data_IF_453169736218
#
_entry.id   IF_453169736218
#
_cell.length_a   1.000
_cell.length_b   1.000
_cell.length_c   1.000
_cell.angle_alpha   90.00
_cell.angle_beta   90.00
_cell.angle_gamma   90.00
#
_symmetry.space_group_name_H-M   'P 1'
#
loop_
_entity.id
_entity.type
_entity.pdbx_description
1 polymer ?
#
# COMPACT_ATOMS: atom_id res chain seq x y z
N UNK A 1 7.69 -0.15 37.35
CA UNK A 1 7.60 -1.31 36.60
C UNK A 1 8.04 -0.74 35.06
N UNK A 2 9.20 -1.34 34.49
CA UNK A 2 8.97 -0.79 32.77
C UNK A 2 8.55 -1.81 32.31
N UNK A 3 7.53 -1.67 31.76
CA UNK A 3 6.67 -2.29 30.70
C UNK A 3 7.84 -2.53 29.55
N UNK A 4 8.65 -3.36 29.08
CA UNK A 4 9.28 -3.49 28.08
C UNK A 4 8.41 -3.41 26.60
N UNK A 5 7.83 -2.18 26.29
CA UNK A 5 7.06 -2.35 24.97
C UNK A 5 7.99 -2.87 24.06
N UNK A 6 7.91 -4.15 23.48
CA UNK A 6 8.30 -5.04 22.54
C UNK A 6 8.46 -3.50 20.80
N UNK A 7 9.42 -2.63 20.98
CA UNK A 7 9.53 -2.10 19.77
C UNK A 7 9.30 -2.47 18.34
N UNK A 8 7.97 -2.57 18.08
CA UNK A 8 7.45 -3.63 16.76
C UNK A 8 8.35 -2.65 15.53
N UNK A 9 9.23 -3.36 14.53
CA UNK A 9 9.82 -2.35 13.38
C UNK A 9 8.61 -2.38 12.83
N UNK A 10 7.55 -3.43 11.88
CA UNK A 10 6.55 -3.34 11.84
C UNK A 10 5.38 -2.33 11.47
N UNK A 11 5.02 -1.38 10.07
CA UNK A 11 4.43 -0.29 10.65
C UNK A 11 2.84 -0.45 12.01
N UNK A 12 2.91 0.91 11.73
CA UNK A 12 1.74 0.68 13.24
C UNK A 12 0.70 0.24 12.69
N UNK A 13 -0.24 0.68 11.66
CA UNK A 13 -1.43 -0.29 11.17
C UNK A 13 -1.09 -0.52 9.35
N UNK A 14 -1.90 -1.54 8.97
CA UNK A 14 -1.80 -2.10 7.94
C UNK A 14 -3.68 -2.12 7.22
N UNK A 15 -3.86 -1.52 6.58
CA UNK A 15 -5.44 -1.97 5.89
C UNK A 15 -5.37 -1.90 4.61
N UNK A 16 -6.31 -2.88 4.20
CA UNK A 16 -6.52 -3.25 3.10
C UNK A 16 -8.06 -3.07 1.97
N UNK A 17 -8.52 -1.99 1.44
CA UNK A 17 -9.73 -1.43 1.08
C UNK A 17 -9.85 -1.96 -0.35
N UNK A 18 -11.25 -3.20 -0.13
CA UNK A 18 -11.34 -3.51 -1.47
C UNK A 18 -13.02 -3.17 -1.91
N UNK A 19 -12.98 -2.71 -2.63
CA UNK A 19 -14.61 -1.98 -2.95
C UNK A 19 -14.48 -1.53 -4.43
N UNK A 20 -15.32 -0.99 -5.04
CA UNK A 20 -15.46 -0.57 -6.76
C UNK A 20 -14.77 1.15 -6.25
N UNK A 21 -14.41 1.27 -7.26
CA UNK A 21 -13.85 2.95 -7.88
C UNK A 21 -15.32 4.01 -7.10
N UNK A 22 -14.96 5.24 -6.64
CA UNK A 22 -15.46 6.29 -6.20
C UNK A 22 -16.91 6.13 -5.16
N UNK A 23 -16.31 4.99 -4.02
CA UNK A 23 -16.77 4.35 -3.48
C UNK A 23 -16.44 5.27 -1.92
N UNK A 24 -15.27 6.20 -1.77
CA UNK A 24 -14.47 6.87 -0.55
C UNK A 24 -13.61 6.29 -0.01
N UNK A 25 -12.62 5.14 -0.49
CA UNK A 25 -11.34 4.73 -0.03
C UNK A 25 -10.46 6.14 0.29
N UNK A 26 -10.14 6.90 -0.50
CA UNK A 26 -9.17 7.83 -0.44
C UNK A 26 -9.40 8.58 0.60
N UNK A 27 -10.82 9.13 0.53
CA UNK A 27 -11.38 9.59 1.08
C UNK A 27 -11.67 9.33 3.09
N UNK A 28 -11.56 8.22 3.39
CA UNK A 28 -11.77 7.48 4.14
C UNK A 28 -9.73 7.55 4.69
N UNK A 29 -8.70 7.32 4.02
CA UNK A 29 -7.75 7.77 3.87
C UNK A 29 -7.18 8.72 4.89
N UNK A 30 -7.69 9.96 3.59
CA UNK A 30 -7.76 11.47 4.09
C UNK A 30 -8.20 11.39 5.70
N UNK A 31 -9.34 11.62 5.79
CA UNK A 31 -10.16 11.75 6.66
C UNK A 31 -9.30 11.06 8.04
N UNK A 32 -8.74 9.56 7.74
CA UNK A 32 -8.06 9.06 8.73
C UNK A 32 -6.64 9.69 9.51
N UNK A 33 -5.80 10.84 8.15
CA UNK A 33 -4.63 11.11 8.17
C UNK A 33 -5.22 12.50 9.57
N UNK A 34 -6.19 13.05 9.41
CA UNK A 34 -6.52 14.00 9.89
C UNK A 34 -7.09 14.22 11.48
N UNK A 35 -7.87 12.51 11.47
CA UNK A 35 -7.87 12.42 12.48
C UNK A 35 -6.97 11.88 14.00
N UNK A 36 -5.47 11.83 12.91
CA UNK A 36 -4.33 10.32 13.87
C UNK A 36 -3.48 11.55 13.88
N UNK A 37 -3.08 12.45 12.60
CA UNK A 37 -2.18 13.29 12.74
C UNK A 37 -2.16 14.49 12.92
N UNK A 38 -3.34 15.21 12.76
CA UNK A 38 -3.72 16.48 12.72
C UNK A 38 -2.82 17.62 11.41
N UNK A 39 -2.47 16.58 10.71
CA UNK A 39 -2.13 17.40 9.64
C UNK A 39 -2.07 16.45 8.63
N UNK A 40 -2.54 17.45 6.78
CA UNK A 40 -3.35 16.46 5.97
C UNK A 40 -1.84 16.20 5.07
N UNK A 41 -0.69 17.29 5.33
CA UNK A 41 0.74 16.87 5.25
C UNK A 41 1.43 15.28 5.42
N UNK A 42 0.67 15.50 6.83
CA UNK A 42 1.36 13.70 6.77
C UNK A 42 0.69 12.03 5.67
N UNK A 43 0.15 12.75 4.77
CA UNK A 43 -1.10 12.07 3.89
C UNK A 43 -0.01 11.90 2.86
N UNK A 44 0.01 10.87 2.26
CA UNK A 44 0.84 10.56 0.64
C UNK A 44 -0.06 9.70 0.54
N UNK A 45 0.15 9.64 -1.37
CA UNK A 45 -0.82 9.09 -2.26
C UNK A 45 0.34 7.98 -3.27
N UNK A 46 0.03 6.83 -3.57
CA UNK A 46 0.92 6.60 -4.56
C UNK A 46 0.18 5.59 -5.46
N UNK A 47 -0.29 6.00 -6.93
CA UNK A 47 -0.86 5.88 -7.94
C UNK A 47 -0.59 4.50 -8.60
N UNK A 48 -0.80 3.24 -7.98
CA UNK A 48 -0.07 1.79 -8.84
C UNK A 48 -0.46 1.95 -9.96
N UNK A 49 -0.62 2.82 -10.87
CA UNK A 49 -1.12 2.75 -11.91
C UNK A 49 0.35 3.01 -13.11
N UNK A 50 1.02 4.22 -12.16
CA UNK A 50 2.38 4.24 -12.56
C UNK A 50 3.76 3.45 -11.98
N UNK A 51 3.35 2.09 -11.64
CA UNK A 51 4.50 1.11 -11.27
C UNK A 51 3.99 0.34 -12.21
N UNK A 52 3.51 0.17 -13.25
CA UNK A 52 3.61 -1.33 -14.01
C UNK A 52 4.59 -1.66 -15.08
N UNK A 53 5.81 -0.84 -14.93
CA UNK A 53 6.71 -1.35 -15.55
C UNK A 53 8.03 -2.41 -14.82
N UNK A 54 8.62 -2.90 -15.53
CA UNK A 54 9.48 -3.85 -14.77
C UNK A 54 9.99 -2.85 -13.80
N UNK A 55 11.09 -1.96 -14.14
CA UNK A 55 11.86 -1.13 -13.28
C UNK A 55 11.17 0.16 -12.10
N UNK A 56 9.66 -0.15 -12.03
CA UNK A 56 8.40 0.54 -11.52
C UNK A 56 9.54 0.46 -9.90
N UNK A 57 10.13 -0.71 -9.62
CA UNK A 57 10.28 -0.57 -8.19
C UNK A 57 11.43 0.33 -8.05
N UNK A 58 12.18 0.64 -8.70
CA UNK A 58 13.67 1.94 -8.70
C UNK A 58 12.96 2.97 -8.17
N UNK A 59 11.41 3.59 -8.87
CA UNK A 59 10.93 4.47 -8.54
C UNK A 59 10.55 4.94 -7.59
N UNK A 60 10.30 3.88 -6.29
CA UNK A 60 10.05 3.75 -4.80
C UNK A 60 11.19 3.83 -4.16
N UNK A 61 12.22 3.06 -4.52
CA UNK A 61 13.09 3.05 -3.56
C UNK A 61 14.92 3.26 -4.00
N UNK A 62 14.95 4.20 -5.08
CA UNK A 62 15.50 5.09 -5.83
C UNK A 62 16.69 4.10 -7.35
N UNK A 63 17.10 4.30 -8.11
CA UNK A 63 17.97 4.19 -9.05
C UNK A 63 19.35 3.37 -8.31
N UNK A 64 19.80 1.69 -8.74
CA UNK A 64 21.11 1.87 -8.23
C UNK A 64 22.30 2.21 -8.93
N UNK A 65 23.40 2.52 -8.42
CA UNK A 65 24.78 3.33 -8.42
C UNK A 65 24.70 2.65 -10.24
N UNK A 66 25.19 3.84 -10.64
CA UNK A 66 25.23 3.71 -12.46
C UNK A 66 24.45 3.60 -13.43
N UNK A 67 22.97 3.79 -12.90
CA UNK A 67 21.79 4.45 -13.28
C UNK A 67 21.38 5.81 -13.42
N UNK A 68 20.79 6.29 -14.56
CA UNK A 68 20.14 7.24 -14.22
C UNK A 68 19.48 7.57 -13.26
N UNK A 69 19.09 8.68 -12.60
CA UNK A 69 18.57 9.08 -11.10
C UNK A 69 19.36 8.37 -9.90
N UNK A 70 20.03 7.61 -10.51
CA UNK A 70 21.21 7.40 -8.78
C UNK A 70 21.28 9.17 -8.18
N UNK A 71 21.57 9.15 -6.91
CA UNK A 71 21.51 10.32 -6.00
C UNK A 71 20.34 10.55 -5.66
N UNK A 72 19.09 10.59 -6.24
CA UNK A 72 18.19 10.96 -6.46
C UNK A 72 17.48 10.22 -5.03
N UNK A 73 17.27 9.16 -4.69
CA UNK A 73 16.45 8.39 -3.49
C UNK A 73 15.73 7.59 -4.55
N UNK A 74 14.70 7.46 -3.73
CA UNK A 74 12.99 6.98 -3.61
C UNK A 74 12.02 7.53 -3.11
N UNK A 75 10.70 7.70 -4.49
CA UNK A 75 9.89 8.51 -3.96
C UNK A 75 9.14 8.21 -2.44
N UNK A 76 9.27 6.71 -2.39
CA UNK A 76 8.62 6.59 -1.16
C UNK A 76 9.34 6.16 0.04
N UNK A 77 10.91 6.32 -0.40
CA UNK A 77 11.64 6.04 0.97
C UNK A 77 12.18 7.37 1.59
N UNK A 78 12.47 8.33 0.31
CA UNK A 78 12.52 9.80 0.89
C UNK A 78 11.16 10.77 1.36
N UNK A 79 10.25 10.25 0.89
CA UNK A 79 8.65 10.40 1.89
C UNK A 79 8.76 10.00 3.05
N UNK A 80 9.06 8.26 2.94
CA UNK A 80 9.06 8.11 4.98
C UNK A 80 10.35 9.01 5.91
N UNK A 81 11.10 9.34 5.23
CA UNK A 81 12.87 9.67 5.36
C UNK A 81 12.31 10.96 6.13
N UNK A 82 11.68 11.63 5.32
CA UNK A 82 11.25 13.59 5.38
C UNK A 82 9.93 13.20 6.68
N UNK A 83 8.88 12.35 6.48
CA UNK A 83 7.96 12.69 7.67
C UNK A 83 7.26 10.93 7.71
N UNK A 84 8.27 10.34 8.92
CA UNK A 84 7.69 9.13 9.13
C UNK A 84 6.18 8.94 10.08
N UNK A 85 5.95 10.41 10.43
CA UNK A 85 4.29 9.88 10.92
C UNK A 85 3.51 10.08 9.70
N UNK A 86 3.47 9.40 9.00
CA UNK A 86 1.89 9.62 7.96
C UNK A 86 1.35 8.49 7.76
N UNK A 87 0.40 8.26 6.79
CA UNK A 87 -0.34 7.62 5.89
C UNK A 87 -0.29 7.23 4.59
N UNK A 88 0.75 6.64 4.56
CA UNK A 88 0.76 5.72 3.22
C UNK A 88 -0.25 5.12 2.20
N UNK A 89 -1.16 5.85 1.31
CA UNK A 89 -2.25 5.19 0.72
C UNK A 89 -1.48 4.38 -0.87
N UNK A 90 -1.38 3.63 -1.26
CA UNK A 90 -0.95 3.00 -2.52
C UNK A 90 -2.42 2.43 -3.53
N UNK A 91 -2.79 3.52 -4.31
CA UNK A 91 -4.45 2.82 -4.29
C UNK A 91 -4.17 2.37 -5.69
N UNK A 92 -4.79 1.40 -6.20
CA UNK A 92 -5.47 0.47 -7.21
C UNK A 92 -3.85 -0.79 -7.13
N UNK A 93 -3.50 -1.00 -6.16
CA UNK A 93 -2.04 -2.56 -6.20
C UNK A 93 -2.43 -2.96 -7.19
N UNK A 94 -3.82 -3.67 -7.71
CA UNK A 94 -3.48 -5.05 -8.47
C UNK A 94 -2.88 -4.16 -10.32
N UNK A 95 -2.32 -2.95 -10.11
CA UNK A 95 -2.05 -2.30 -10.89
C UNK A 95 -0.60 -2.20 -11.05
N UNK A 96 0.30 -2.64 -10.36
CA UNK A 96 1.45 -2.81 -9.83
C UNK A 96 2.23 -3.72 -10.25
N UNK A 97 3.75 -3.66 -10.99
CA UNK A 97 4.47 -4.83 -11.39
C UNK A 97 5.30 -5.68 -10.32
N UNK A 98 4.93 -6.86 -10.16
CA UNK A 98 5.81 -7.90 -8.91
C UNK A 98 6.56 -7.26 -8.08
N UNK A 99 7.58 -6.79 -8.99
CA UNK A 99 8.90 -6.41 -8.42
C UNK A 99 8.41 -5.24 -7.21
N UNK A 100 7.50 -4.52 -7.39
CA UNK A 100 6.92 -3.67 -6.63
C UNK A 100 6.01 -3.93 -5.50
N UNK A 101 5.50 -5.20 -5.80
CA UNK A 101 4.78 -6.44 -4.25
C UNK A 101 6.02 -6.50 -3.29
N UNK A 102 7.08 -7.24 -4.12
CA UNK A 102 8.15 -7.70 -3.42
C UNK A 102 8.95 -6.79 -2.66
N UNK A 103 8.16 -4.94 -2.37
CA UNK A 103 8.95 -4.06 -2.09
C UNK A 103 8.11 -4.04 -0.65
N UNK A 104 6.63 -4.08 -1.41
CA UNK A 104 5.61 -4.30 0.00
C UNK A 104 5.65 -5.11 0.81
N UNK A 105 6.29 -6.40 0.61
CA UNK A 105 6.87 -7.92 1.26
C UNK A 105 7.51 -7.32 2.26
N UNK A 106 8.49 -6.86 2.11
CA UNK A 106 9.92 -6.37 2.61
C UNK A 106 9.05 -5.79 3.80
N UNK A 107 8.36 -4.34 2.87
CA UNK A 107 8.06 -3.32 4.45
C UNK A 107 7.06 -4.01 5.81
N UNK A 108 5.88 -4.65 5.10
CA UNK A 108 5.07 -6.06 5.50
C UNK A 108 5.68 -6.95 6.77
N UNK A 109 6.88 -7.62 6.24
CA UNK A 109 7.62 -8.43 6.90
C UNK A 109 8.87 -7.70 7.97
N UNK A 110 9.82 -6.79 7.23
CA UNK A 110 11.10 -6.12 8.22
C UNK A 110 10.42 -4.70 8.75
N UNK A 111 9.67 -3.92 8.38
CA UNK A 111 9.03 -2.29 8.36
C UNK A 111 10.07 -1.63 8.35
N UNK A 112 10.87 -2.25 7.03
CA UNK A 112 11.48 -0.89 6.34
C UNK A 112 11.72 -1.12 5.24
N UNK A 113 12.75 -0.30 4.17
CA UNK A 113 13.10 -0.48 3.23
C UNK A 113 14.86 0.49 2.90
N UNK A 114 15.45 -0.56 2.49
CA UNK A 114 16.71 0.19 1.88
C UNK A 114 17.07 1.08 0.61
N UNK A 115 17.38 2.29 -0.08
CA UNK A 115 17.22 2.95 -1.07
C UNK A 115 18.54 2.74 -1.71
N UNK A 116 18.81 2.81 -3.09
CA UNK A 116 19.50 2.39 -4.27
C UNK A 116 20.88 3.22 -3.07
N UNK A 117 21.02 4.31 -2.51
CA UNK A 117 22.35 5.04 -1.96
C UNK A 117 22.39 4.27 -0.25
N UNK A 118 21.64 3.37 0.06
CA UNK A 118 21.87 2.66 1.29
C UNK A 118 21.14 3.63 2.47
N UNK A 119 20.50 4.58 2.43
CA UNK A 119 19.55 5.22 3.18
C UNK A 119 18.50 4.18 3.81
N UNK A 120 17.97 3.98 4.78
CA UNK A 120 17.07 3.58 5.28
C UNK A 120 16.11 4.09 6.22
N UNK A 121 14.77 3.39 5.19
CA UNK A 121 13.12 4.09 6.07
C UNK A 121 12.74 3.63 6.77
N UNK A 122 12.20 3.51 7.79
CA UNK A 122 11.76 2.87 8.53
C UNK A 122 10.04 3.19 8.90
N UNK A 123 9.19 2.19 8.97
CA UNK A 123 7.68 2.25 8.64
C UNK A 123 7.32 1.95 9.98
N UNK A 124 7.74 1.88 11.28
CA UNK A 124 6.88 1.69 12.53
C UNK A 124 6.20 2.65 12.94
N UNK A 125 6.43 4.24 12.64
CA UNK A 125 5.32 5.46 12.66
C UNK A 125 4.74 5.50 11.58
N UNK A 126 4.15 4.84 10.38
CA UNK A 126 3.72 5.01 9.06
C UNK A 126 1.98 4.08 9.35
N UNK A 127 0.92 4.46 8.96
CA UNK A 127 0.15 3.41 8.66
C UNK A 127 -0.13 3.53 7.12
N UNK A 128 -0.28 2.30 6.96
CA UNK A 128 -0.50 1.80 5.23
C UNK A 128 -1.23 1.80 5.07
N UNK A 129 -2.12 1.59 4.13
CA UNK A 129 -3.52 1.33 3.74
C UNK A 129 -3.08 0.85 1.66
N UNK A 130 -3.91 -0.06 1.21
CA UNK A 130 -3.99 -0.38 0.16
C UNK A 130 -5.02 -0.53 -0.06
N UNK A 131 -5.41 0.15 -1.71
CA UNK A 131 -7.01 0.01 -2.15
C UNK A 131 -6.79 -0.92 -2.98
N UNK A 132 -8.21 -1.54 -3.54
CA UNK A 132 -7.62 -2.40 -4.21
C UNK A 132 -9.32 -2.24 -4.98
N UNK A 133 -9.62 -2.55 -6.51
CA UNK A 133 -10.70 -2.90 -7.64
C UNK A 133 -10.81 -4.37 -7.67
N UNK A 134 -9.93 -5.23 -7.09
CA UNK A 134 -10.34 -6.46 -7.78
C UNK A 134 -11.84 -6.97 -6.86
N UNK A 135 -12.63 -7.47 -8.21
CA UNK A 135 -13.71 -8.25 -7.91
C UNK A 135 -14.86 -7.32 -8.25
N UNK A 136 -14.85 -5.70 -8.61
CA UNK A 136 -15.39 -4.80 -8.51
C UNK A 136 -16.04 -4.89 -10.01
N UNK A 137 -16.01 -5.42 -10.80
CA UNK A 137 -16.41 -5.05 -12.00
C UNK A 137 -17.50 -6.44 -12.50
N UNK A 138 -17.20 -7.49 -11.50
CA UNK A 138 -18.27 -8.56 -11.61
C UNK A 138 -19.53 -8.29 -10.52
N UNK A 139 -19.50 -7.56 -9.43
CA UNK A 139 -20.62 -7.61 -8.95
C UNK A 139 -21.16 -6.45 -9.42
N UNK A 140 -20.78 -4.87 -10.10
CA UNK A 140 -21.55 -4.25 -10.56
C UNK A 140 -22.71 -4.49 -11.57
N UNK A 141 -22.27 -5.77 -12.34
CA UNK A 141 -22.58 -6.54 -13.11
C UNK A 141 -23.60 -7.15 -12.69
N UNK A 142 -23.70 -7.79 -11.31
CA UNK A 142 -24.29 -8.70 -10.78
C UNK A 142 -25.37 -8.01 -9.52
N UNK A 143 -25.43 -6.70 -10.10
CA UNK A 143 -26.12 -5.18 -9.29
C UNK A 143 -27.79 -6.03 -8.92
N UNK A 144 -27.95 -6.59 -9.47
CA UNK A 144 -29.79 -7.39 -9.04
C UNK A 144 -29.42 -7.70 -7.94
N UNK A 145 -28.32 -8.74 -7.82
CA UNK A 145 -28.24 -9.39 -6.25
C UNK A 145 -27.48 -8.79 -4.75
N UNK A 146 -26.99 -7.62 -4.89
CA UNK A 146 -26.17 -7.40 -3.98
C UNK A 146 -26.96 -6.84 -2.24
N UNK A 147 -28.43 -6.32 -3.14
CA UNK A 147 -29.14 -5.66 -2.03
C UNK A 147 -29.73 -6.98 -0.82
N UNK A 148 -29.63 -7.96 -1.33
CA UNK A 148 -30.39 -9.69 -1.06
C UNK A 148 -28.82 -10.48 -0.02
N UNK A 149 -27.76 -9.92 -0.78
CA UNK A 149 -26.37 -10.79 0.27
C UNK A 149 -26.00 -10.24 1.50
N UNK A 150 -25.86 -11.63 2.18
CA UNK A 150 -25.52 -11.00 3.53
C UNK A 150 -24.17 -10.21 3.29
N UNK A 151 -23.36 -9.59 4.43
CA UNK A 151 -21.93 -8.98 4.82
C UNK A 151 -20.83 -10.03 4.38
N UNK A 152 -21.36 -11.07 5.10
CA UNK A 152 -20.11 -12.56 5.38
C UNK A 152 -20.34 -12.79 3.77
N UNK A 153 -21.21 -12.94 2.84
CA UNK A 153 -21.27 -13.68 1.33
C UNK A 153 -19.97 -12.50 0.81
N UNK A 154 -20.94 -11.38 0.42
CA UNK A 154 -19.45 -10.05 -0.15
C UNK A 154 -18.25 -10.59 0.49
N UNK A 155 -18.41 -9.84 1.68
CA UNK A 155 -16.71 -10.38 2.27
C UNK A 155 -16.19 -11.67 1.77
N UNK A 156 -16.78 -12.68 2.18
CA UNK A 156 -15.71 -13.95 0.98
C UNK A 156 -15.51 -13.91 0.22
N UNK A 157 -16.25 -13.32 -1.20
CA UNK A 157 -16.39 -13.46 -2.19
C UNK A 157 -14.90 -12.04 -2.43
N UNK A 158 -14.76 -11.42 -2.04
CA UNK A 158 -13.69 -10.24 -2.31
C UNK A 158 -12.60 -10.60 -1.91
N UNK A 159 -12.40 -11.47 -0.58
CA UNK A 159 -11.36 -12.12 0.32
C UNK A 159 -10.98 -13.24 -0.61
N UNK A 160 -11.67 -14.21 -1.35
CA UNK A 160 -11.68 -15.35 -2.40
C UNK A 160 -10.62 -14.27 -3.68
N UNK A 161 -11.41 -12.89 -3.99
CA UNK A 161 -10.82 -12.47 -5.24
C UNK A 161 -9.22 -11.90 -4.98
N UNK A 162 -9.61 -11.10 -3.90
CA UNK A 162 -8.13 -10.88 -3.67
C UNK A 162 -7.14 -12.10 -3.48
N UNK A 163 -7.33 -12.74 -3.10
CA UNK A 163 -6.17 -14.20 -2.70
C UNK A 163 -5.99 -15.01 -3.80
N UNK A 164 -7.35 -14.88 -5.03
CA UNK A 164 -6.94 -15.78 -5.91
C UNK A 164 -5.96 -15.07 -6.87
N UNK A 165 -6.25 -13.68 -7.13
CA UNK A 165 -5.28 -12.39 -7.82
C UNK A 165 -3.40 -12.59 -7.46
N UNK A 166 -3.56 -12.40 -6.24
CA UNK A 166 -2.03 -12.17 -5.64
C UNK A 166 -1.28 -13.72 -5.69
N UNK A 167 -1.82 -14.62 -5.37
CA UNK A 167 -1.19 -16.41 -5.74
C UNK A 167 -1.27 -16.24 -6.89
N UNK A 168 -2.24 -16.07 -7.75
CA UNK A 168 -1.81 -16.83 -9.72
C UNK A 168 -0.27 -15.79 -9.72
N UNK A 169 0.10 -14.71 -9.62
CA UNK A 169 0.61 -13.61 -9.89
C UNK A 169 1.64 -14.11 -9.25
N UNK A 170 2.14 -15.03 -7.85
CA UNK A 170 3.12 -14.98 -7.22
C UNK A 170 3.92 -16.62 -7.78
N UNK A 171 3.23 -16.95 -8.89
CA UNK A 171 3.24 -18.14 -9.32
C UNK A 171 4.02 -18.01 -11.05
N UNK A 172 4.42 -16.93 -11.49
CA UNK A 172 4.64 -16.17 -12.47
C UNK A 172 5.74 -15.49 -12.28
#
# INVERSE_FOLDING_TARGET
MRSFIKLSTKPKRIFFFVRPTGMGKTEVAKALTELVFGDEKAFARFDMSEYKEQHAAEKLTGSPPGFVGYGEGGKLTNRVLENPYSILLFDEIEKSHSTVLDKFLQILEDGRLTDGQGKTAYFNQSIIIFTSNIGASKLLQEKANLQTKDYTEIESFFKYKVRDFFLENSRA
#
